data_IF_224396299521
#
_entry.id   IF_224396299521
#
_cell.length_a   1.000
_cell.length_b   1.000
_cell.length_c   1.000
_cell.angle_alpha   90.00
_cell.angle_beta   90.00
_cell.angle_gamma   90.00
#
_symmetry.space_group_name_H-M   'P 1'
#
loop_
_entity.id
_entity.type
_entity.pdbx_description
1 polymer ?
#
# COMPACT_ATOMS: atom_id res chain seq x y z
N UNK A 1 -27.17 6.33 24.13
CA UNK A 1 -26.59 7.39 24.99
C UNK A 1 -25.41 7.69 24.44
N UNK A 2 -26.13 9.31 24.33
CA UNK A 2 -25.17 10.17 23.22
C UNK A 2 -24.19 10.75 24.77
N UNK A 3 -22.94 10.64 23.78
CA UNK A 3 -21.58 11.16 24.64
C UNK A 3 -21.40 12.48 24.21
N UNK A 4 -21.26 13.03 25.24
CA UNK A 4 -21.37 14.86 25.34
C UNK A 4 -19.76 15.26 25.58
N UNK A 5 -18.95 15.19 24.59
CA UNK A 5 -17.30 15.13 24.42
C UNK A 5 -17.07 16.69 24.66
N UNK A 6 -16.32 17.27 25.95
CA UNK A 6 -15.98 18.19 25.87
C UNK A 6 -14.70 18.57 24.95
N UNK A 7 -14.78 19.06 23.57
CA UNK A 7 -14.00 18.86 22.36
C UNK A 7 -13.15 20.77 22.26
N UNK A 8 -11.72 20.40 22.07
CA UNK A 8 -10.94 21.84 21.37
C UNK A 8 -11.16 21.25 20.04
N UNK A 9 -12.24 21.35 19.20
CA UNK A 9 -12.42 20.65 17.92
C UNK A 9 -11.59 20.92 17.14
N UNK A 10 -10.64 19.68 16.78
CA UNK A 10 -9.06 20.27 16.13
C UNK A 10 -9.58 19.56 14.82
N UNK A 11 -10.49 20.17 13.78
CA UNK A 11 -10.87 19.40 12.65
C UNK A 11 -10.83 20.89 11.90
N UNK A 12 -10.34 20.47 10.72
CA UNK A 12 -10.39 21.17 9.39
C UNK A 12 -10.81 21.10 8.06
N UNK A 13 -11.78 21.45 7.75
CA UNK A 13 -12.11 21.45 6.52
C UNK A 13 -10.91 20.97 5.07
N UNK A 14 -11.25 19.90 5.06
CA UNK A 14 -10.50 19.41 4.03
C UNK A 14 -11.43 18.79 2.67
N UNK A 15 -10.87 19.69 1.25
CA UNK A 15 -11.09 18.92 0.35
C UNK A 15 -10.15 18.25 -0.55
N UNK A 16 -10.94 16.45 -0.49
CA UNK A 16 -10.16 15.49 -1.07
C UNK A 16 -10.60 15.35 -2.51
N UNK A 17 -9.22 15.26 -3.28
CA UNK A 17 -9.64 15.32 -4.81
C UNK A 17 -10.55 13.99 -5.31
N UNK A 18 -11.05 14.10 -5.80
CA UNK A 18 -12.16 12.75 -6.18
C UNK A 18 -11.36 11.76 -7.00
N UNK A 19 -9.85 11.32 -6.65
CA UNK A 19 -9.28 10.17 -7.04
C UNK A 19 -9.19 8.76 -6.28
N UNK A 20 -9.15 7.41 -6.26
CA UNK A 20 -9.26 7.15 -5.95
C UNK A 20 -7.88 6.43 -5.18
N UNK A 21 -6.58 7.00 -5.56
CA UNK A 21 -5.60 7.51 -4.81
C UNK A 21 -5.46 8.16 -3.55
N UNK A 22 -6.20 9.39 -4.13
CA UNK A 22 -6.42 10.38 -3.22
C UNK A 22 -7.12 10.04 -1.69
N UNK A 23 -8.36 9.84 -2.07
CA UNK A 23 -9.11 9.07 -1.09
C UNK A 23 -7.99 8.42 0.08
N UNK A 24 -7.77 7.22 -0.35
CA UNK A 24 -7.21 6.15 -0.22
C UNK A 24 -6.00 6.58 1.17
N UNK A 25 -4.94 7.62 0.59
CA UNK A 25 -3.95 8.32 1.03
C UNK A 25 -4.88 9.09 2.28
N UNK A 26 -5.80 9.46 1.96
CA UNK A 26 -6.68 10.77 3.33
C UNK A 26 -7.20 9.67 3.90
N UNK A 27 -8.09 8.58 3.62
CA UNK A 27 -7.79 7.33 5.01
C UNK A 27 -6.65 7.03 5.85
N UNK A 28 -5.31 6.77 4.88
CA UNK A 28 -4.39 6.35 5.73
C UNK A 28 -4.04 7.58 6.48
N UNK A 29 -3.96 8.51 6.05
CA UNK A 29 -3.63 10.09 6.82
C UNK A 29 -4.77 10.08 8.29
N UNK A 30 -6.19 9.99 8.39
CA UNK A 30 -6.93 9.77 9.01
C UNK A 30 -6.07 8.48 10.28
N UNK A 31 -5.63 7.73 9.88
CA UNK A 31 -5.53 6.15 10.53
C UNK A 31 -3.83 6.43 10.87
N UNK A 32 -3.06 7.39 10.57
CA UNK A 32 -2.21 7.72 11.16
C UNK A 32 -2.06 8.73 11.97
N UNK A 33 -2.98 9.41 12.25
CA UNK A 33 -3.42 10.39 13.72
C UNK A 33 -4.28 9.73 14.73
N UNK A 34 -4.68 8.68 14.19
CA UNK A 34 -5.38 7.71 15.43
C UNK A 34 -3.96 6.87 16.11
N UNK A 35 -3.20 6.09 15.29
CA UNK A 35 -2.53 5.44 15.99
C UNK A 35 -1.12 5.88 15.83
N UNK A 36 -0.34 7.42 15.92
CA UNK A 36 0.44 7.98 15.93
C UNK A 36 1.67 7.01 15.04
N UNK A 37 0.98 6.91 13.39
CA UNK A 37 2.59 6.28 13.07
C UNK A 37 3.54 7.41 12.19
N UNK A 38 3.34 8.43 12.56
CA UNK A 38 3.97 9.53 12.27
C UNK A 38 5.91 9.42 12.37
N UNK A 39 5.54 8.91 13.92
CA UNK A 39 6.50 8.60 14.85
C UNK A 39 7.77 7.40 14.34
N UNK A 40 7.26 6.60 13.42
CA UNK A 40 8.14 5.22 12.90
C UNK A 40 9.34 5.90 12.21
N UNK A 41 10.18 4.48 11.95
CA UNK A 41 11.53 5.42 11.18
C UNK A 41 11.18 5.65 9.45
N UNK A 42 9.46 4.95 9.12
CA UNK A 42 9.22 4.88 7.33
C UNK A 42 8.67 6.30 7.44
N UNK A 43 9.13 6.48 6.32
CA UNK A 43 8.08 7.71 5.76
C UNK A 43 6.85 8.00 5.15
N UNK A 44 6.09 7.76 6.07
CA UNK A 44 4.94 7.51 6.17
C UNK A 44 3.60 8.71 5.73
N UNK A 45 4.76 9.91 5.34
CA UNK A 45 4.14 11.42 4.74
C UNK A 45 3.82 11.02 3.55
N UNK A 46 5.10 10.68 2.67
CA UNK A 46 4.73 10.46 1.15
C UNK A 46 3.52 9.41 0.67
N UNK A 47 3.34 8.39 1.74
CA UNK A 47 1.65 7.87 1.79
C UNK A 47 0.37 8.33 1.93
N UNK A 48 0.68 9.87 2.81
CA UNK A 48 -0.58 10.09 3.00
C UNK A 48 -1.12 11.41 3.00
N UNK A 49 0.37 12.14 1.57
CA UNK A 49 0.06 13.36 1.04
C UNK A 49 -0.75 13.29 0.15
N UNK A 50 -1.91 12.97 0.56
CA UNK A 50 -3.45 13.34 -0.70
C UNK A 50 -3.01 14.59 -1.66
N UNK A 51 -2.70 15.57 -1.21
CA UNK A 51 -2.51 16.79 -2.16
C UNK A 51 -1.44 16.54 -3.51
N UNK A 52 -0.86 15.15 -3.41
CA UNK A 52 0.01 14.93 -3.86
C UNK A 52 -0.09 13.88 -4.46
N UNK A 53 -1.19 13.19 -4.09
CA UNK A 53 -1.71 12.07 -4.83
C UNK A 53 -0.99 11.48 -6.19
N UNK A 54 -0.99 12.21 -7.68
CA UNK A 54 -0.56 12.53 -8.67
C UNK A 54 0.95 11.76 -8.70
N UNK A 55 1.76 11.84 -7.69
CA UNK A 55 3.34 11.80 -8.07
C UNK A 55 3.51 10.76 -6.92
N UNK A 56 2.32 9.95 -6.64
CA UNK A 56 3.18 8.71 -5.95
C UNK A 56 3.51 7.68 -6.80
N UNK A 57 4.62 6.84 -6.73
CA UNK A 57 5.31 6.05 -6.99
C UNK A 57 4.44 4.40 -7.74
N UNK A 58 4.52 3.62 -8.34
CA UNK A 58 4.14 2.49 -8.18
C UNK A 58 4.75 1.65 -7.21
N UNK A 59 5.65 1.20 -6.28
CA UNK A 59 6.33 0.91 -5.29
C UNK A 59 5.42 1.61 -4.06
N UNK A 60 5.21 3.09 -3.76
CA UNK A 60 4.68 3.60 -2.90
C UNK A 60 3.15 3.53 -2.69
N UNK A 61 2.61 2.78 -3.94
CA UNK A 61 1.22 3.18 -4.09
C UNK A 61 0.72 1.23 -3.74
N UNK A 62 1.68 0.41 -3.97
CA UNK A 62 1.60 -0.82 -3.76
C UNK A 62 1.48 -0.94 -2.33
N UNK A 63 2.40 -0.04 -1.63
CA UNK A 63 2.85 -0.31 -0.27
C UNK A 63 1.38 0.74 0.75
N UNK A 64 1.00 1.61 0.37
CA UNK A 64 -0.30 2.08 0.43
C UNK A 64 -1.42 1.30 0.49
N UNK A 65 -1.69 0.24 -0.23
CA UNK A 65 -2.64 -0.58 -0.38
C UNK A 65 -2.73 -1.88 1.01
N UNK A 66 -1.29 -1.79 0.61
CA UNK A 66 -0.85 -3.52 1.75
C UNK A 66 -1.36 -3.29 3.19
N UNK A 67 -0.31 -1.76 3.87
CA UNK A 67 -0.92 -0.57 4.75
C UNK A 67 -2.56 -0.33 5.24
N UNK A 68 -2.70 0.04 4.12
CA UNK A 68 -4.44 -0.21 4.21
C UNK A 68 -5.15 -1.32 4.68
N UNK A 69 -4.32 -2.01 3.82
CA UNK A 69 -5.45 -3.47 4.34
C UNK A 69 -5.09 -4.39 5.90
N UNK A 70 -4.08 -3.71 6.31
CA UNK A 70 -3.59 -4.05 7.50
C UNK A 70 -4.47 -3.05 8.86
N UNK A 71 -4.65 -1.96 7.89
CA UNK A 71 -5.23 -0.78 9.11
C UNK A 71 -6.84 -0.93 8.58
N UNK A 72 -7.57 -2.05 8.08
CA UNK A 72 -8.91 -2.61 8.15
C UNK A 72 -9.80 -1.88 9.21
N UNK A 73 -10.76 -0.85 8.36
CA UNK A 73 -11.88 -0.45 9.46
C UNK A 73 -12.29 -1.18 10.06
N UNK A 74 -12.67 -2.59 9.56
CA UNK A 74 -13.53 -3.88 10.42
C UNK A 74 -12.83 -4.12 11.63
N UNK A 75 -11.47 -3.91 11.62
CA UNK A 75 -10.17 -4.34 12.64
C UNK A 75 -10.23 -3.56 13.92
N UNK A 76 -10.43 -2.55 13.65
CA UNK A 76 -10.25 -0.95 13.81
C UNK A 76 -11.53 -0.56 14.57
N UNK A 77 -12.33 -1.04 14.49
CA UNK A 77 -13.85 -0.38 14.93
C UNK A 77 -14.26 -1.09 15.95
N UNK A 78 -15.04 -0.09 17.01
CA UNK A 78 -15.09 -0.73 18.40
C UNK A 78 -13.61 -0.66 19.35
N UNK A 79 -12.67 -0.35 18.53
CA UNK A 79 -11.28 -0.39 19.05
C UNK A 79 -10.49 0.97 19.40
N UNK A 80 -10.31 1.64 18.55
CA UNK A 80 -10.12 3.30 18.11
C UNK A 80 -10.67 4.02 17.13
N UNK A 81 -11.91 2.93 16.43
CA UNK A 81 -12.28 4.05 15.42
C UNK A 81 -13.87 3.68 15.89
N UNK A 82 -14.72 4.32 16.15
CA UNK A 82 -16.45 4.08 16.23
C UNK A 82 -17.48 4.70 15.37
N UNK A 83 -18.29 3.76 14.94
CA UNK A 83 -19.18 4.76 14.21
C UNK A 83 -20.56 5.52 14.90
N UNK A 84 -20.28 6.78 15.10
CA UNK A 84 -21.21 7.81 15.57
C UNK A 84 -21.65 8.73 15.17
N UNK A 85 -22.59 8.49 14.46
CA UNK A 85 -23.48 10.12 13.36
C UNK A 85 -23.46 11.29 14.38
N UNK A 86 -23.93 10.72 15.91
CA UNK A 86 -24.70 12.14 17.04
C UNK A 86 -22.72 12.70 16.99
N UNK A 87 -22.05 12.15 17.70
CA UNK A 87 -20.55 12.70 17.79
C UNK A 87 -20.00 13.49 16.73
N UNK A 88 -20.09 12.96 15.57
CA UNK A 88 -19.78 13.68 14.15
C UNK A 88 -19.95 14.80 14.08
N UNK A 89 -21.70 15.07 14.47
CA UNK A 89 -22.64 16.30 14.11
C UNK A 89 -22.56 16.18 12.22
N UNK A 90 -22.44 17.65 11.99
CA UNK A 90 -21.80 17.68 10.86
C UNK A 90 -20.97 17.26 9.92
N UNK A 91 -19.81 17.06 10.25
CA UNK A 91 -18.57 16.26 9.82
C UNK A 91 -18.69 14.57 9.53
N UNK A 92 -18.10 14.21 8.93
CA UNK A 92 -17.87 13.14 8.15
C UNK A 92 -17.14 11.83 9.08
N UNK A 93 -15.98 12.86 9.58
CA UNK A 93 -15.14 11.90 10.56
C UNK A 93 -14.47 13.41 11.48
N UNK A 94 -14.70 12.46 12.70
CA UNK A 94 -14.42 13.69 14.08
C UNK A 94 -13.42 13.01 14.74
N UNK A 95 -11.94 13.62 15.25
CA UNK A 95 -11.36 13.16 16.37
C UNK A 95 -11.29 13.76 17.78
N UNK A 96 -11.17 13.39 18.70
CA UNK A 96 -11.00 13.27 20.43
C UNK A 96 -10.04 12.95 20.59
N UNK A 97 -9.68 13.59 21.62
CA UNK A 97 -8.52 12.93 22.44
C UNK A 97 -8.58 11.66 23.45
N UNK A 98 -7.88 10.96 23.47
CA UNK A 98 -8.22 9.76 24.47
C UNK A 98 -7.90 10.06 25.82
N UNK A 99 -7.98 11.48 26.20
CA UNK A 99 -7.93 11.85 27.66
C UNK A 99 -8.83 12.65 27.83
N UNK A 100 -9.68 12.83 26.71
CA UNK A 100 -11.12 13.92 26.72
C UNK A 100 -12.31 12.98 26.71
N UNK A 101 -12.17 10.96 26.65
CA UNK A 101 -13.31 10.44 26.88
C UNK A 101 -13.58 10.43 28.55
N UNK A 102 -14.66 10.48 28.35
CA UNK A 102 -15.88 9.83 29.50
C UNK A 102 -14.79 8.18 30.08
N UNK A 103 -14.76 8.22 31.09
CA UNK A 103 -13.64 7.32 31.95
C UNK A 103 -14.00 6.06 32.12
N UNK A 104 -16.19 5.83 31.38
CA UNK A 104 -16.54 4.41 31.05
C UNK A 104 -16.83 4.02 29.72
N UNK A 105 -15.95 4.97 29.18
CA UNK A 105 -15.58 4.13 27.54
C UNK A 105 -14.54 3.50 27.48
N UNK A 106 -14.66 2.11 26.99
CA UNK A 106 -13.54 1.51 27.38
C UNK A 106 -12.73 1.70 25.61
N UNK A 107 -11.57 2.09 25.77
CA UNK A 107 -10.41 2.36 24.38
C UNK A 107 -9.67 1.66 24.67
N UNK A 108 -9.00 0.83 23.36
CA UNK A 108 -7.90 0.76 23.49
C UNK A 108 -6.62 1.68 23.37
N UNK A 109 -5.62 1.77 24.84
CA UNK A 109 -4.72 2.16 24.89
C UNK A 109 -3.11 1.79 23.40
N UNK A 110 -3.27 0.70 22.89
CA UNK A 110 -2.65 0.21 21.53
C UNK A 110 -3.69 -0.93 20.78
N UNK A 111 -3.22 -0.99 19.84
CA UNK A 111 -3.98 -1.74 18.78
C UNK A 111 -2.51 -2.85 18.01
N UNK A 112 -2.67 -3.79 17.68
CA UNK A 112 -1.89 -4.51 17.01
C UNK A 112 -1.86 -4.79 15.55
N UNK A 113 -0.98 -3.98 14.59
CA UNK A 113 -1.40 -3.64 13.54
C UNK A 113 -0.09 -4.50 12.67
N UNK A 114 -0.64 -5.85 11.77
CA UNK A 114 0.53 -6.97 11.72
C UNK A 114 0.97 -7.75 12.75
N UNK A 115 2.43 -7.80 13.22
CA UNK A 115 2.94 -8.05 13.97
C UNK A 115 3.60 -6.84 15.09
N UNK A 116 2.77 -5.34 14.90
CA UNK A 116 3.62 -4.48 15.87
C UNK A 116 2.70 -3.86 16.49
N UNK A 117 2.85 -3.56 18.04
CA UNK A 117 1.83 -2.81 18.89
C UNK A 117 2.21 -1.77 18.47
N UNK A 118 0.83 -0.81 18.36
CA UNK A 118 1.14 0.62 18.27
C UNK A 118 0.22 1.16 19.24
N UNK A 119 0.46 2.44 19.50
CA UNK A 119 -0.37 3.27 20.61
C UNK A 119 -1.39 4.03 19.81
N UNK A 120 -2.64 4.02 20.61
CA UNK A 120 -3.46 4.95 20.15
C UNK A 120 -3.26 6.51 21.02
N UNK A 121 -3.47 7.08 20.18
CA UNK A 121 -3.26 8.68 20.46
C UNK A 121 -4.53 9.69 20.47
N UNK A 122 -5.21 9.35 19.57
CA UNK A 122 -6.72 9.75 19.44
C UNK A 122 -8.10 8.71 18.91
N UNK A 123 -9.16 8.82 19.08
CA UNK A 123 -10.52 8.48 18.73
C UNK A 123 -10.73 9.09 18.00
N UNK A 124 -11.05 8.49 16.76
CA UNK A 124 -12.22 8.89 15.29
C UNK A 124 -13.32 8.11 15.33
N UNK A 125 -14.53 9.28 15.85
CA UNK A 125 -15.82 9.05 14.95
C UNK A 125 -15.90 8.97 13.72
N UNK A 126 -16.64 8.29 13.19
CA UNK A 126 -17.36 8.44 11.88
C UNK A 126 -18.87 7.91 11.65
N UNK A 127 -19.25 8.63 10.40
CA UNK A 127 -20.56 8.24 9.65
C UNK A 127 -19.86 7.22 8.68
N UNK A 128 -20.83 6.52 8.19
CA UNK A 128 -20.37 5.13 7.51
C UNK A 128 -20.12 5.70 5.96
N UNK A 129 -20.26 6.94 5.17
CA UNK A 129 -20.32 7.43 4.31
C UNK A 129 -18.52 7.88 4.10
N UNK A 130 -17.76 7.99 5.39
CA UNK A 130 -16.33 7.92 5.43
C UNK A 130 -15.64 6.56 4.69
N UNK A 131 -15.82 5.57 5.97
CA UNK A 131 -15.42 4.61 5.33
C UNK A 131 -16.03 3.85 4.13
N UNK A 132 -17.15 4.35 3.24
CA UNK A 132 -17.47 3.75 1.95
C UNK A 132 -16.47 4.81 1.01
N UNK A 133 -16.45 5.91 1.19
CA UNK A 133 -15.97 7.08 0.41
C UNK A 133 -14.42 6.55 0.33
N UNK A 134 -13.92 6.75 1.61
CA UNK A 134 -12.37 7.26 2.07
C UNK A 134 -11.81 5.96 1.86
N UNK A 135 -12.32 4.55 1.93
CA UNK A 135 -11.61 3.16 1.91
C UNK A 135 -12.29 2.07 1.53
N UNK A 136 -13.92 1.73 1.02
CA UNK A 136 -14.32 0.83 0.47
C UNK A 136 -14.29 1.02 -0.95
N UNK A 137 -15.04 2.04 -1.45
CA UNK A 137 -14.83 2.33 -2.90
C UNK A 137 -13.01 2.41 -3.70
N UNK A 138 -12.49 3.24 -2.92
CA UNK A 138 -10.83 3.52 -3.59
C UNK A 138 -10.44 1.90 -3.80
N UNK A 139 -10.46 1.02 -2.61
CA UNK A 139 -9.70 -0.05 -2.16
C UNK A 139 -10.48 -1.15 -3.27
N UNK A 140 -11.67 -1.09 -3.68
CA UNK A 140 -12.47 -2.04 -4.85
C UNK A 140 -11.60 -1.61 -6.29
N UNK A 141 -11.69 -0.55 -6.34
CA UNK A 141 -10.96 -0.11 -7.79
C UNK A 141 -9.44 -0.59 -7.62
N UNK A 142 -8.81 -0.76 -6.61
CA UNK A 142 -7.59 -1.08 -6.80
C UNK A 142 -7.42 -2.86 -6.71
N UNK A 143 -8.33 -3.70 -6.06
CA UNK A 143 -8.62 -5.16 -6.33
C UNK A 143 -9.01 -5.14 -7.87
N UNK A 144 -9.45 -4.19 -8.34
CA UNK A 144 -9.97 -4.95 -9.71
C UNK A 144 -8.98 -4.69 -10.59
N UNK A 145 -8.53 -3.09 -10.39
CA UNK A 145 -7.36 -2.98 -11.58
C UNK A 145 -5.89 -4.24 -11.57
N UNK A 146 -6.12 -5.34 -10.36
CA UNK A 146 -4.89 -5.47 -10.03
C UNK A 146 -5.36 -6.91 -10.51
N UNK A 147 -6.73 -7.34 -10.32
CA UNK A 147 -7.29 -8.88 -10.52
C UNK A 147 -7.25 -8.79 -11.52
N UNK A 148 -7.30 -8.03 -12.94
CA UNK A 148 -7.31 -7.60 -14.15
C UNK A 148 -6.44 -8.69 -15.23
N UNK A 149 -6.33 -9.62 -15.64
CA UNK A 149 -5.30 -10.44 -16.64
C UNK A 149 -4.13 -9.94 -17.21
N UNK A 150 -4.88 -8.53 -18.13
CA UNK A 150 -3.35 -7.51 -18.77
C UNK A 150 -2.49 -7.68 -17.83
N UNK A 151 -2.41 -7.97 -16.66
CA UNK A 151 -0.71 -7.59 -16.31
C UNK A 151 -0.01 -8.97 -16.29
N UNK A 152 -0.49 -10.71 -16.92
CA UNK A 152 0.01 -11.52 -16.54
C UNK A 152 1.11 -11.22 -18.17
N UNK A 153 0.79 -11.00 -19.68
CA UNK A 153 1.11 -11.11 -20.18
C UNK A 153 3.06 -9.85 -20.58
N UNK A 154 3.57 -10.28 -20.14
CA UNK A 154 5.24 -9.61 -20.24
C UNK A 154 6.12 -10.82 -19.47
N UNK A 155 6.24 -11.82 -19.30
CA UNK A 155 7.29 -12.62 -19.09
C UNK A 155 7.60 -12.92 -20.80
N UNK A 156 8.67 -12.86 -21.52
CA UNK A 156 8.73 -13.61 -22.21
C UNK A 156 9.11 -14.49 -22.14
N UNK A 157 8.42 -15.69 -22.63
CA UNK A 157 8.96 -17.42 -22.71
C UNK A 157 9.61 -17.52 -23.86
N UNK A 158 10.94 -17.37 -23.17
CA UNK A 158 12.11 -17.75 -24.01
C UNK A 158 11.61 -19.32 -24.97
N UNK A 159 11.43 -19.33 -25.82
CA UNK A 159 10.78 -20.97 -26.68
C UNK A 159 12.41 -20.81 -27.03
N UNK A 160 12.96 -21.96 -26.71
CA UNK A 160 14.11 -22.86 -27.09
C UNK A 160 13.09 -23.69 -28.53
N UNK A 161 13.91 -23.62 -29.79
CA UNK A 161 13.25 -23.99 -30.66
C UNK A 161 14.22 -25.41 -30.51
N UNK A 162 13.88 -26.55 -30.35
CA UNK A 162 14.46 -27.77 -30.44
C UNK A 162 14.46 -28.65 -31.61
N UNK A 163 15.17 -28.34 -32.12
CA UNK A 163 15.10 -29.11 -33.57
C UNK A 163 15.50 -30.26 -33.93
N UNK A 164 14.52 -31.54 -34.34
CA UNK A 164 15.18 -32.60 -34.46
C UNK A 164 15.51 -33.04 -35.30
N UNK A 165 16.70 -33.94 -34.91
CA UNK A 165 16.97 -35.31 -36.01
C UNK A 165 17.52 -36.03 -35.37
N UNK A 166 17.34 -37.63 -36.49
CA UNK A 166 17.12 -38.62 -35.83
C UNK A 166 17.94 -40.08 -36.60
N UNK A 167 18.56 -40.51 -35.49
CA UNK A 167 19.51 -41.77 -35.71
C UNK A 167 20.54 -41.55 -36.76
N UNK A 168 21.17 -42.68 -36.78
CA UNK A 168 22.58 -43.64 -36.14
C UNK A 168 23.93 -44.39 -36.74
N UNK A 169 24.26 -45.22 -36.16
CA UNK A 169 25.50 -44.88 -35.82
C UNK A 169 27.23 -45.52 -36.73
N UNK A 170 27.72 -44.55 -36.18
CA UNK A 170 29.01 -46.14 -36.62
C UNK A 170 30.46 -44.90 -36.37
N UNK A 171 31.38 -46.53 -34.91
CA UNK A 171 32.62 -46.44 -34.95
C UNK A 171 33.83 -47.19 -35.67
N UNK A 172 35.28 -47.12 -35.63
CA UNK A 172 36.15 -46.39 -35.02
C UNK A 172 37.16 -45.49 -34.97
N UNK A 173 37.88 -45.43 -34.60
CA UNK A 173 39.29 -45.34 -34.71
C UNK A 173 40.27 -43.98 -35.19
N UNK A 174 41.22 -43.66 -33.68
CA UNK A 174 42.18 -43.40 -33.51
C UNK A 174 42.88 -41.76 -34.04
N UNK A 175 43.26 -40.82 -32.62
CA UNK A 175 44.52 -40.50 -32.57
C UNK A 175 45.15 -39.33 -33.51
N UNK A 176 45.79 -37.98 -32.55
CA UNK A 176 47.09 -37.35 -33.54
C UNK A 176 46.45 -35.48 -33.02
N UNK A 177 46.78 -34.89 -31.48
CA UNK A 177 47.93 -34.52 -31.54
C UNK A 177 48.32 -32.91 -31.97
N UNK A 178 48.55 -32.12 -31.37
CA UNK A 178 49.15 -30.62 -31.66
C UNK A 178 48.67 -29.71 -32.70
N UNK A 179 48.30 -28.88 -32.96
CA UNK A 179 49.55 -27.33 -32.35
C UNK A 179 48.92 -25.99 -32.40
N UNK A 180 48.86 -24.62 -31.10
CA UNK A 180 49.17 -23.63 -31.50
C UNK A 180 48.82 -23.16 -32.51
N UNK A 181 48.09 -21.73 -31.71
CA UNK A 181 47.98 -20.23 -31.83
C UNK A 181 48.15 -19.64 -33.43
N UNK A 182 47.43 -18.80 -33.46
CA UNK A 182 48.06 -17.46 -33.42
C UNK A 182 46.93 -16.26 -34.03
N UNK A 183 46.64 -14.75 -33.73
CA UNK A 183 46.25 -13.35 -34.06
C UNK A 183 45.00 -13.31 -33.15
N UNK A 184 44.78 -12.31 -32.41
CA UNK A 184 44.93 -10.58 -32.27
C UNK A 184 43.86 -10.01 -32.83
N UNK A 185 43.56 -8.94 -31.88
CA UNK A 185 42.47 -7.69 -31.92
C UNK A 185 41.36 -7.70 -32.63
N UNK A 186 40.42 -6.82 -32.37
CA UNK A 186 40.35 -5.60 -31.87
C UNK A 186 38.92 -5.54 -31.16
N UNK A 187 38.61 -5.50 -29.95
CA UNK A 187 38.68 -3.81 -29.65
C UNK A 187 37.23 -3.47 -29.50
N UNK A 188 36.88 -3.36 -28.61
CA UNK A 188 35.30 -2.51 -28.00
C UNK A 188 34.40 -1.75 -28.67
N UNK A 189 32.42 -1.78 -29.02
CA UNK A 189 32.16 -0.91 -28.15
C UNK A 189 30.83 -1.16 -27.60
N UNK A 190 30.50 -1.71 -26.47
CA UNK A 190 29.06 -1.13 -25.94
C UNK A 190 28.48 0.26 -26.46
N UNK A 191 27.51 0.36 -26.72
CA UNK A 191 26.66 1.67 -26.28
C UNK A 191 25.31 1.52 -27.00
N UNK A 192 24.65 1.08 -26.23
CA UNK A 192 22.94 1.13 -27.23
C UNK A 192 22.19 2.43 -25.95
N UNK A 193 22.29 3.66 -26.59
CA UNK A 193 21.06 4.87 -25.73
C UNK A 193 20.37 5.36 -27.18
N UNK A 194 19.08 5.01 -26.76
CA UNK A 194 18.40 5.62 -27.66
C UNK A 194 17.88 5.41 -28.89
#
# INVERSE_FOLDING_TARGET
MALVLNDKDSGSNVIVPNNPTAKLMYYLNCMCKVLNLYQTEYDITRLTDFRRYVCISDEDLASMIILCSYLDPGTLTDVCIFQDEVACGNKVNKFCDVNTLPKNMATAKSVTVGNVKVKVLKIMFYKMAFIETYYVEPLAYFIALYDTPSSRRQQPQQTFHQTDNVQKPQSPCKTVRMTNNSKNNDNRSCCCIL
#
